data_IF_143668607451
#
_entry.id   IF_143668607451
#
_cell.length_a   1.000
_cell.length_b   1.000
_cell.length_c   1.000
_cell.angle_alpha   90.00
_cell.angle_beta   90.00
_cell.angle_gamma   90.00
#
_symmetry.space_group_name_H-M   'P 1'
#
loop_
_entity.id
_entity.type
_entity.pdbx_description
1 polymer ?
#
# COMPACT_ATOMS: atom_id res chain seq x y z
N UNK A 1 -10.27 -57.29 22.48
CA UNK A 1 -8.95 -56.42 22.39
C UNK A 1 -8.04 -56.66 21.38
N UNK A 2 -8.71 -55.92 20.05
CA UNK A 2 -7.74 -55.41 19.05
C UNK A 2 -8.01 -54.61 17.87
N UNK A 3 -8.70 -53.16 18.02
CA UNK A 3 -8.53 -52.16 17.38
C UNK A 3 -8.44 -50.90 17.28
N UNK A 4 -7.60 -50.80 19.08
CA UNK A 4 -7.56 -49.16 19.44
C UNK A 4 -6.21 -48.68 18.62
N UNK A 5 -5.38 -49.98 18.18
CA UNK A 5 -3.58 -49.22 17.92
C UNK A 5 -3.35 -49.01 16.41
N UNK A 6 -4.57 -48.82 15.72
CA UNK A 6 -4.65 -48.81 13.66
C UNK A 6 -4.57 -47.41 13.60
N UNK A 7 -5.54 -46.63 14.38
CA UNK A 7 -5.94 -45.08 14.36
C UNK A 7 -5.14 -43.77 14.47
N UNK A 8 -3.88 -44.00 14.66
CA UNK A 8 -2.99 -43.18 15.18
C UNK A 8 -2.01 -43.25 13.82
N UNK A 9 -2.34 -43.36 12.42
CA UNK A 9 -1.73 -43.34 11.13
C UNK A 9 -0.89 -41.84 11.63
N UNK A 10 -0.05 -41.37 11.34
CA UNK A 10 0.46 -40.19 11.64
C UNK A 10 -0.08 -39.26 9.82
N UNK A 11 -0.94 -38.47 10.11
CA UNK A 11 -1.57 -37.71 8.92
C UNK A 11 -0.45 -36.43 8.94
N UNK A 12 0.62 -37.35 8.18
CA UNK A 12 1.94 -36.29 7.81
C UNK A 12 1.33 -35.34 7.02
N UNK A 13 1.41 -34.22 7.08
CA UNK A 13 0.63 -33.23 6.12
C UNK A 13 1.73 -32.86 5.24
N UNK A 14 0.84 -33.58 4.03
CA UNK A 14 2.12 -33.76 2.68
C UNK A 14 2.82 -32.08 2.64
N UNK A 15 4.31 -32.43 2.54
CA UNK A 15 5.05 -30.51 2.77
C UNK A 15 4.35 -29.65 1.38
N UNK A 16 4.24 -30.54 0.68
CA UNK A 16 3.68 -29.80 -0.72
C UNK A 16 1.88 -28.83 -0.21
N UNK A 17 1.43 -29.26 0.50
CA UNK A 17 0.05 -28.76 1.05
C UNK A 17 0.11 -28.08 2.18
N UNK A 18 1.26 -27.94 2.99
CA UNK A 18 1.45 -26.94 3.85
C UNK A 18 2.07 -26.09 3.35
N UNK A 19 2.88 -25.67 1.99
CA UNK A 19 3.60 -24.98 1.48
C UNK A 19 2.38 -24.17 0.51
N UNK A 20 1.49 -25.01 -0.21
CA UNK A 20 0.42 -24.18 -0.94
C UNK A 20 -0.83 -23.68 -0.10
N UNK A 21 -0.85 -23.64 1.34
CA UNK A 21 -1.65 -23.16 2.19
C UNK A 21 -0.61 -21.81 2.98
N UNK A 22 0.03 -21.89 3.05
CA UNK A 22 0.68 -20.60 3.78
C UNK A 22 1.57 -19.79 2.52
N UNK A 23 1.59 -20.05 0.80
CA UNK A 23 1.97 -19.44 -0.03
C UNK A 23 0.52 -17.70 -0.17
N UNK A 24 -0.12 -18.09 0.12
CA UNK A 24 -1.18 -16.83 -0.19
C UNK A 24 -1.20 -16.00 0.76
N UNK A 25 -1.02 -16.19 2.22
CA UNK A 25 -0.38 -15.02 2.85
C UNK A 25 1.09 -14.30 2.78
N UNK A 26 2.14 -14.92 2.52
CA UNK A 26 3.26 -14.40 1.73
C UNK A 26 3.10 -14.00 0.38
N UNK A 27 2.00 -14.00 -0.27
CA UNK A 27 2.00 -13.15 -1.71
C UNK A 27 2.37 -12.21 -1.53
N UNK A 28 1.81 -11.24 -0.59
CA UNK A 28 2.08 -9.70 -0.78
C UNK A 28 3.97 -9.43 -0.48
N UNK A 29 3.81 -10.30 0.54
CA UNK A 29 5.46 -9.88 0.31
C UNK A 29 6.41 -10.26 -0.47
N UNK A 30 6.18 -11.18 -0.80
CA UNK A 30 6.63 -11.90 -2.50
C UNK A 30 6.22 -10.70 -3.87
N UNK A 31 5.31 -10.18 -3.89
CA UNK A 31 5.09 -9.54 -4.94
C UNK A 31 6.02 -8.00 -4.48
N UNK A 32 6.30 -7.24 -3.24
CA UNK A 32 6.34 -6.52 -2.92
C UNK A 32 8.23 -6.46 -3.19
N UNK A 33 8.67 -7.72 -2.97
CA UNK A 33 10.24 -8.10 -3.70
C UNK A 33 10.62 -8.01 -4.89
N UNK A 34 9.47 -8.72 -5.14
CA UNK A 34 9.75 -8.49 -7.30
C UNK A 34 9.66 -6.98 -7.73
N UNK A 35 8.54 -6.25 -7.31
CA UNK A 35 8.55 -5.18 -7.42
C UNK A 35 9.55 -4.61 -7.02
N UNK A 36 10.21 -4.53 -6.44
CA UNK A 36 11.67 -3.59 -6.29
C UNK A 36 12.89 -3.91 -6.50
N UNK A 37 12.68 -5.59 -7.02
CA UNK A 37 13.93 -6.20 -7.99
C UNK A 37 13.26 -5.86 -9.22
N UNK A 38 12.26 -5.95 -9.89
CA UNK A 38 12.03 -5.66 -11.49
C UNK A 38 12.19 -4.21 -11.59
N UNK A 39 11.72 -3.44 -11.03
CA UNK A 39 11.77 -1.87 -11.39
C UNK A 39 13.09 -1.17 -10.62
N UNK A 40 13.92 -1.91 -9.65
CA UNK A 40 15.12 -1.63 -9.45
C UNK A 40 16.23 -1.81 -10.89
N UNK A 41 16.13 -3.01 -11.61
CA UNK A 41 16.79 -3.52 -12.86
C UNK A 41 16.40 -2.45 -13.67
N UNK A 42 15.05 -2.31 -14.06
CA UNK A 42 14.36 -1.70 -15.35
C UNK A 42 15.26 -0.35 -15.40
N UNK A 43 15.22 0.27 -14.20
CA UNK A 43 15.35 1.31 -13.47
C UNK A 43 16.61 2.15 -13.56
N UNK A 44 17.68 1.51 -14.05
CA UNK A 44 19.14 1.27 -13.53
C UNK A 44 19.32 1.77 -12.26
N UNK A 45 18.41 1.20 -11.24
CA UNK A 45 19.00 2.25 -9.83
C UNK A 45 18.33 3.27 -9.41
N UNK A 46 17.56 3.96 -10.20
CA UNK A 46 17.01 5.15 -9.97
C UNK A 46 15.79 4.67 -9.09
N UNK A 47 15.29 3.73 -8.84
CA UNK A 47 14.11 3.67 -8.26
C UNK A 47 13.84 3.87 -6.98
N UNK A 48 15.68 3.27 -6.71
CA UNK A 48 16.06 3.07 -5.35
C UNK A 48 17.23 3.88 -5.21
N UNK A 49 17.22 5.44 -6.02
CA UNK A 49 18.27 5.95 -5.71
C UNK A 49 17.21 6.99 -4.53
N UNK A 50 18.58 7.21 -3.79
CA UNK A 50 18.12 8.06 -2.41
C UNK A 50 17.24 9.60 -2.61
N UNK A 51 17.50 10.29 -3.83
CA UNK A 51 16.47 10.71 -4.23
C UNK A 51 15.00 10.31 -4.30
N UNK A 52 15.00 9.76 -5.30
CA UNK A 52 13.38 8.82 -5.29
C UNK A 52 12.82 8.75 -3.99
N UNK A 53 13.59 8.16 -3.16
CA UNK A 53 13.18 7.11 -1.88
C UNK A 53 12.95 8.34 -0.98
N UNK A 54 13.32 9.37 -0.55
CA UNK A 54 13.43 10.51 0.10
C UNK A 54 11.82 11.23 -0.49
N UNK A 55 11.64 11.57 -1.87
CA UNK A 55 10.81 12.13 -2.30
C UNK A 55 9.65 11.01 -1.91
N UNK A 56 9.68 9.47 -2.25
CA UNK A 56 8.70 9.07 -1.19
C UNK A 56 8.29 8.88 -0.60
N UNK A 57 9.53 9.11 1.09
CA UNK A 57 8.90 8.89 2.38
C UNK A 57 8.63 10.70 1.95
N UNK A 58 8.53 11.58 1.76
CA UNK A 58 8.50 12.85 1.99
C UNK A 58 6.58 12.76 1.67
N UNK A 59 6.68 12.62 -0.06
CA UNK A 59 4.75 12.39 -0.41
C UNK A 59 4.23 11.51 0.95
N UNK A 60 4.56 10.74 0.67
CA UNK A 60 3.70 9.67 2.04
C UNK A 60 3.66 10.17 3.20
N UNK A 61 4.74 10.35 3.55
CA UNK A 61 4.69 11.21 5.43
C UNK A 61 3.29 12.73 5.05
N UNK A 62 3.85 13.45 4.43
CA UNK A 62 2.47 14.23 4.20
C UNK A 62 1.35 13.81 4.30
N UNK A 63 1.01 12.99 3.46
CA UNK A 63 -0.03 12.28 3.55
C UNK A 63 -0.48 11.51 4.79
N UNK A 64 0.54 10.72 5.44
CA UNK A 64 0.47 9.95 7.11
C UNK A 64 0.29 11.32 7.88
N UNK A 65 0.38 12.50 7.88
CA UNK A 65 0.22 13.64 8.71
C UNK A 65 -1.36 13.96 8.67
N UNK A 66 -1.41 14.32 7.42
CA UNK A 66 -3.41 14.64 7.11
C UNK A 66 -3.85 13.29 7.63
N UNK A 67 -4.40 12.37 7.47
CA UNK A 67 -4.70 10.99 7.80
C UNK A 67 -5.16 10.98 9.59
N UNK A 68 -3.68 11.07 10.04
CA UNK A 68 -3.60 11.46 11.52
C UNK A 68 -4.65 12.22 12.24
N UNK A 69 -4.15 13.46 11.31
CA UNK A 69 -5.36 14.84 12.19
C UNK A 69 -6.69 15.08 11.78
N UNK A 70 -6.98 14.13 10.25
CA UNK A 70 -8.05 13.77 10.51
C UNK A 70 -8.89 12.73 11.00
N UNK A 71 -8.15 11.45 11.76
CA UNK A 71 -8.29 10.80 12.42
C UNK A 71 -8.95 11.42 14.09
N UNK A 72 -7.85 12.03 14.54
CA UNK A 72 -8.30 13.44 15.80
C UNK A 72 -9.39 13.85 15.63
N UNK A 73 -10.14 14.53 14.46
CA UNK A 73 -11.20 15.03 14.47
C UNK A 73 -12.32 13.64 14.14
N UNK A 74 -12.46 12.87 13.73
CA UNK A 74 -13.41 12.40 13.81
C UNK A 74 -13.97 11.22 14.97
N UNK A 75 -12.54 11.22 16.28
CA UNK A 75 -12.98 10.80 17.49
C UNK A 75 -13.74 11.98 18.17
N UNK A 76 -13.14 13.78 18.00
CA UNK A 76 -13.88 14.42 18.95
C UNK A 76 -15.45 14.32 18.65
N UNK A 77 -16.25 13.75 17.12
CA UNK A 77 -17.14 13.80 16.97
C UNK A 77 -18.04 15.07 17.02
N UNK A 78 -16.90 16.06 16.06
CA UNK A 78 -17.51 17.26 15.94
C UNK A 78 -17.06 17.15 14.36
N UNK A 79 -17.89 16.85 13.55
CA UNK A 79 -17.80 16.26 12.16
C UNK A 79 -18.09 17.73 11.44
N UNK A 80 -16.85 18.91 11.39
CA UNK A 80 -16.53 19.36 10.49
C UNK A 80 -15.52 18.33 9.24
N UNK A 81 -16.30 18.03 8.38
CA UNK A 81 -14.98 17.44 7.53
C UNK A 81 -14.62 18.63 6.19
N UNK A 82 -14.44 19.75 6.67
CA UNK A 82 -13.85 20.87 5.82
C UNK A 82 -12.50 20.24 4.59
N UNK A 83 -11.30 19.50 5.98
CA UNK A 83 -10.82 19.63 5.14
C UNK A 83 -10.35 18.38 4.04
N UNK A 84 -11.30 17.40 3.82
CA UNK A 84 -12.17 16.33 2.75
C UNK A 84 -12.48 17.70 1.89
N UNK A 85 -13.10 18.51 1.81
CA UNK A 85 -14.14 19.02 1.02
C UNK A 85 -12.88 19.79 0.60
N UNK A 86 -12.22 20.34 1.32
CA UNK A 86 -11.18 21.84 0.14
C UNK A 86 -10.04 20.74 -0.51
N UNK A 87 -9.51 19.70 0.19
CA UNK A 87 -8.38 18.87 -0.55
C UNK A 87 -9.11 18.61 -1.70
N UNK A 88 -10.92 17.90 -1.65
CA UNK A 88 -11.63 17.53 -2.72
C UNK A 88 -11.53 18.16 -4.37
N UNK A 89 -11.81 19.73 -3.83
CA UNK A 89 -12.39 20.66 -4.51
C UNK A 89 -11.26 21.17 -5.19
N UNK A 90 -9.71 21.57 -4.58
CA UNK A 90 -8.69 22.14 -5.35
C UNK A 90 -8.15 20.80 -6.14
N UNK A 91 -8.44 19.53 -5.80
CA UNK A 91 -8.03 18.95 -6.58
C UNK A 91 -8.59 18.48 -8.00
N UNK A 92 -9.83 18.79 -8.04
CA UNK A 92 -11.29 19.07 -8.65
C UNK A 92 -10.99 20.38 -9.65
N UNK A 93 -10.33 21.40 -9.04
CA UNK A 93 -9.89 22.75 -9.97
C UNK A 93 -7.98 22.64 -10.38
N UNK A 94 -7.31 21.63 -10.20
CA UNK A 94 -6.32 21.35 -10.34
C UNK A 94 -6.49 20.96 -11.73
N UNK A 95 -7.43 19.29 -11.43
CA UNK A 95 -7.25 18.80 -12.86
C UNK A 95 -7.87 19.84 -13.62
N UNK A 96 -9.27 20.42 -13.29
CA UNK A 96 -9.86 21.38 -14.22
C UNK A 96 -8.48 22.24 -15.38
N UNK A 97 -8.07 23.23 -14.43
CA UNK A 97 -6.97 24.00 -14.86
C UNK A 97 -5.98 23.68 -15.95
N UNK A 98 -5.44 22.07 -15.85
CA UNK A 98 -4.60 21.45 -16.13
C UNK A 98 -5.39 20.50 -17.70
N UNK A 99 -6.74 20.25 -17.42
CA UNK A 99 -7.35 19.94 -18.97
C UNK A 99 -8.24 20.34 -19.64
N UNK A 100 -8.90 21.76 -18.97
CA UNK A 100 -9.24 22.41 -20.15
C UNK A 100 -9.16 23.73 -20.13
N UNK A 101 -8.16 24.17 -19.34
CA UNK A 101 -7.09 25.73 -19.48
C UNK A 101 -5.70 25.25 -20.40
N UNK A 102 -5.67 24.38 -20.58
CA UNK A 102 -3.59 23.87 -20.92
C UNK A 102 -2.67 24.45 -19.90
N UNK A 103 -3.20 24.69 -18.51
CA UNK A 103 -2.50 25.29 -17.83
C UNK A 103 -0.78 24.76 -17.12
N UNK A 104 0.25 25.30 -17.44
CA UNK A 104 1.76 24.39 -17.25
C UNK A 104 1.20 23.53 -15.70
N UNK A 105 1.88 22.21 -15.76
CA UNK A 105 2.24 21.72 -14.33
C UNK A 105 2.74 22.66 -13.30
N UNK A 106 3.01 23.68 -13.35
CA UNK A 106 4.41 24.60 -12.72
C UNK A 106 3.21 25.51 -11.66
N UNK A 107 2.21 26.15 -12.91
CA UNK A 107 1.19 27.06 -11.86
C UNK A 107 -0.40 26.02 -11.40
N UNK A 108 0.07 24.77 -11.47
CA UNK A 108 -1.40 24.52 -11.10
C UNK A 108 -1.06 24.03 -9.84
#
# INVERSE_FOLDING_TARGET
MNTTLQSREKQTLPLGQLLKTNIRDYAMYIVLVVLFVVFGILTNGLFLSPRNLTDLINQTGYVAVLAIGMTCILIISHIDLSVGYVAGFLGAVAATLLTFNGWPLGLV
#
